data_IF_230661871697
#
_entry.id   IF_230661871697
#
_cell.length_a   1.000
_cell.length_b   1.000
_cell.length_c   1.000
_cell.angle_alpha   90.00
_cell.angle_beta   90.00
_cell.angle_gamma   90.00
#
_symmetry.space_group_name_H-M   'P 1'
#
loop_
_entity.id
_entity.type
_entity.pdbx_description
1 polymer ?
#
# COMPACT_ATOMS: atom_id res chain seq x y z
N UNK A 1 0.29 -6.61 -4.30
CA UNK A 1 1.01 -5.32 -3.59
C UNK A 1 2.25 -5.14 -4.38
N UNK A 2 3.11 -6.21 -5.17
CA UNK A 2 4.15 -5.88 -5.69
C UNK A 2 4.01 -5.80 -7.05
N UNK A 3 3.08 -5.30 -7.87
CA UNK A 3 3.04 -4.76 -9.15
C UNK A 3 3.42 -3.07 -8.81
N UNK A 4 2.45 -2.50 -7.04
CA UNK A 4 2.43 -1.29 -7.02
C UNK A 4 4.19 -1.01 -7.25
N UNK A 5 4.99 -1.78 -6.21
CA UNK A 5 6.12 -1.56 -5.59
C UNK A 5 6.93 -1.61 -6.25
N UNK A 6 6.61 -2.34 -7.34
CA UNK A 6 7.54 -2.28 -9.08
C UNK A 6 7.70 -1.18 -9.65
N UNK A 7 6.40 -0.89 -9.37
CA UNK A 7 6.34 0.37 -10.81
C UNK A 7 6.59 2.09 -9.80
N UNK A 8 6.70 1.55 -8.73
CA UNK A 8 7.22 2.58 -7.83
C UNK A 8 8.95 3.01 -7.53
N UNK A 9 9.11 2.01 -7.68
CA UNK A 9 10.84 1.32 -7.96
C UNK A 9 10.88 1.86 -9.69
N UNK A 10 10.38 1.15 -10.61
CA UNK A 10 10.57 2.14 -12.16
C UNK A 10 10.47 3.11 -12.41
N UNK A 11 9.23 3.96 -11.69
CA UNK A 11 9.21 5.89 -11.50
C UNK A 11 10.26 6.48 -10.93
N UNK A 12 11.11 5.67 -10.27
CA UNK A 12 12.27 6.44 -9.31
C UNK A 12 13.37 6.23 -10.37
N UNK A 13 13.29 5.73 -11.43
CA UNK A 13 14.52 5.53 -12.26
C UNK A 13 15.10 4.08 -11.69
N UNK A 14 14.75 3.46 -11.03
CA UNK A 14 15.56 2.22 -10.43
C UNK A 14 15.08 0.95 -11.35
N UNK A 15 16.46 0.78 -11.47
CA UNK A 15 16.13 -1.00 -12.59
C UNK A 15 15.72 -2.43 -11.40
N UNK A 16 15.29 -3.53 -11.44
CA UNK A 16 15.21 -4.20 -10.62
C UNK A 16 15.76 -5.40 -10.84
N UNK A 17 16.91 -5.54 -10.38
CA UNK A 17 17.85 -7.11 -11.33
C UNK A 17 16.97 -8.17 -10.55
N UNK A 18 16.57 -8.27 -9.45
CA UNK A 18 15.97 -9.49 -8.65
C UNK A 18 14.86 -9.25 -7.81
N UNK A 19 13.71 -9.81 -7.99
CA UNK A 19 12.47 -10.18 -6.45
C UNK A 19 13.02 -11.62 -6.01
N UNK A 20 12.58 -11.41 -4.79
CA UNK A 20 12.53 -12.80 -4.32
C UNK A 20 11.23 -12.05 -3.03
N UNK A 21 10.19 -12.96 -3.72
CA UNK A 21 8.94 -12.91 -2.68
C UNK A 21 8.81 -14.62 -1.88
N UNK A 22 8.61 -14.32 -0.76
CA UNK A 22 8.80 -15.72 0.52
C UNK A 22 7.62 -14.86 1.38
N UNK A 23 7.03 -16.53 1.99
CA UNK A 23 6.42 -16.62 3.48
C UNK A 23 7.25 -16.44 4.50
N UNK A 24 7.02 -16.02 4.88
CA UNK A 24 8.15 -15.91 6.66
C UNK A 24 7.00 -16.10 7.91
N UNK A 25 6.67 -17.63 8.52
CA UNK A 25 5.66 -17.83 9.18
C UNK A 25 4.32 -17.59 8.68
N UNK A 26 3.27 -16.42 9.35
CA UNK A 26 1.76 -15.84 8.68
C UNK A 26 2.83 -14.33 8.06
N UNK A 27 3.45 -13.95 7.92
CA UNK A 27 4.52 -12.74 7.20
C UNK A 27 4.53 -13.06 5.79
N UNK A 28 4.43 -12.24 4.60
CA UNK A 28 4.48 -11.95 3.64
C UNK A 28 6.16 -11.32 3.36
N UNK A 29 6.66 -11.17 3.57
CA UNK A 29 8.01 -10.81 2.87
C UNK A 29 7.96 -10.69 0.71
N UNK A 30 8.47 -9.00 0.71
CA UNK A 30 8.58 -8.94 -0.78
C UNK A 30 10.15 -7.99 -0.36
N UNK A 31 11.85 -8.83 -1.37
CA UNK A 31 12.42 -8.16 -1.52
C UNK A 31 12.91 -7.78 -2.55
N UNK A 32 13.42 -6.53 -3.37
CA UNK A 32 13.63 -6.39 -4.54
C UNK A 32 15.39 -5.73 -4.45
N UNK A 33 15.86 -6.44 -5.13
CA UNK A 33 17.19 -6.36 -5.52
C UNK A 33 17.22 -4.94 -6.57
N UNK A 34 17.80 -3.70 -6.69
CA UNK A 34 17.51 -2.48 -7.38
C UNK A 34 18.98 -2.41 -7.94
N UNK A 35 19.23 -1.72 -8.99
CA UNK A 35 20.39 -0.99 -9.36
C UNK A 35 19.54 -0.05 -10.16
N UNK A 36 20.77 1.39 -9.99
CA UNK A 36 20.80 3.05 -10.37
C UNK A 36 21.15 2.85 -11.92
N UNK A 37 20.82 2.95 -12.66
CA UNK A 37 21.45 2.85 -13.79
C UNK A 37 22.34 3.99 -14.23
N UNK A 38 21.52 5.24 -13.46
CA UNK A 38 22.50 6.77 -13.66
C UNK A 38 24.01 6.67 -13.00
N UNK A 39 24.53 5.91 -11.70
CA UNK A 39 25.37 6.06 -11.49
C UNK A 39 26.47 5.60 -12.15
N UNK A 40 27.56 5.95 -13.44
CA UNK A 40 28.45 5.64 -14.38
C UNK A 40 28.46 6.15 -15.71
N UNK A 41 29.15 6.77 -16.10
CA UNK A 41 29.29 6.63 -17.59
C UNK A 41 29.43 5.62 -18.28
N UNK A 42 28.18 5.64 -19.47
CA UNK A 42 27.69 3.87 -20.00
C UNK A 42 28.78 3.03 -19.89
N UNK A 43 28.40 2.09 -18.91
CA UNK A 43 29.17 0.61 -18.61
C UNK A 43 30.36 0.50 -17.83
N UNK A 44 30.83 1.81 -17.22
CA UNK A 44 31.60 1.29 -15.86
C UNK A 44 30.71 0.67 -14.64
N UNK A 45 30.11 -0.40 -14.08
CA UNK A 45 30.25 -1.01 -13.33
C UNK A 45 28.81 -0.17 -12.43
N UNK A 46 28.29 -1.25 -11.89
CA UNK A 46 26.79 -0.88 -11.22
C UNK A 46 27.05 0.05 -10.46
N UNK A 47 26.32 0.84 -10.18
CA UNK A 47 26.54 1.92 -8.44
C UNK A 47 26.75 1.29 -7.47
N UNK A 48 28.16 1.68 -6.64
CA UNK A 48 28.56 1.03 -5.80
C UNK A 48 27.51 1.50 -4.48
N UNK A 49 26.45 0.99 -4.30
CA UNK A 49 25.55 1.50 -3.29
C UNK A 49 25.03 2.44 -3.29
N UNK A 50 23.48 2.53 -3.12
CA UNK A 50 22.69 3.67 -2.60
C UNK A 50 22.99 4.56 -1.97
N UNK A 51 23.13 5.76 -2.33
CA UNK A 51 23.55 6.64 -1.23
C UNK A 51 22.10 7.01 -0.20
N UNK A 52 22.60 7.43 1.15
CA UNK A 52 21.77 7.35 2.20
C UNK A 52 20.45 8.13 2.29
N UNK A 53 20.52 9.03 1.04
CA UNK A 53 19.54 10.28 0.90
C UNK A 53 18.47 9.62 -0.25
N UNK A 54 19.71 9.12 -1.48
CA UNK A 54 18.69 8.50 -2.85
C UNK A 54 17.71 6.93 -1.66
N UNK A 55 18.21 6.44 -1.08
CA UNK A 55 17.50 5.19 -0.12
C UNK A 55 16.67 5.61 0.66
N UNK A 56 16.54 6.88 1.43
CA UNK A 56 15.12 7.77 2.12
C UNK A 56 13.91 7.92 1.17
N UNK A 57 14.83 8.92 -0.37
CA UNK A 57 13.67 9.23 -1.26
C UNK A 57 13.02 8.26 -1.69
N UNK A 58 13.64 7.19 -2.22
CA UNK A 58 13.04 5.44 -2.58
C UNK A 58 11.97 5.40 -1.59
N UNK A 59 12.25 5.16 -0.26
CA UNK A 59 11.56 4.43 0.72
C UNK A 59 10.41 5.33 1.01
N UNK A 60 9.97 6.86 0.76
CA UNK A 60 9.14 7.62 0.43
C UNK A 60 8.19 6.83 -0.15
N UNK A 61 8.74 7.16 -1.51
CA UNK A 61 7.69 6.71 -2.99
C UNK A 61 7.29 5.26 -2.52
N UNK A 62 8.07 4.66 -2.15
CA UNK A 62 7.17 3.11 -1.98
C UNK A 62 6.45 3.51 -0.84
N UNK A 63 6.28 3.55 0.16
CA UNK A 63 5.54 3.49 1.12
C UNK A 63 4.22 4.58 0.60
N UNK A 64 4.69 5.55 -0.36
CA UNK A 64 3.34 6.47 -0.31
C UNK A 64 2.62 5.47 -1.65
N UNK A 65 3.00 4.35 -2.47
CA UNK A 65 3.23 3.69 -3.15
C UNK A 65 1.66 2.71 -2.39
N UNK A 66 2.13 2.28 -1.47
CA UNK A 66 1.24 1.15 -0.52
C UNK A 66 0.17 1.72 0.17
N UNK A 67 -0.05 2.84 0.28
CA UNK A 67 -0.40 3.79 1.22
C UNK A 67 -2.15 3.95 0.62
N UNK A 68 -1.21 4.26 -0.58
CA UNK A 68 -2.02 4.98 -1.55
C UNK A 68 -3.29 3.83 -2.29
N UNK A 69 -3.06 2.44 -2.11
CA UNK A 69 -3.57 1.64 -2.46
C UNK A 69 -4.42 0.69 -1.61
N UNK A 70 -4.85 1.19 0.11
CA UNK A 70 -5.27 0.80 1.03
C UNK A 70 -6.82 1.68 0.55
N UNK A 71 -7.88 0.89 0.15
CA UNK A 71 -9.16 1.56 0.39
C UNK A 71 -9.13 1.87 1.80
N UNK A 72 -9.12 3.38 2.31
CA UNK A 72 -9.91 3.86 3.59
C UNK A 72 -10.99 3.01 3.91
N UNK A 73 -10.10 2.13 5.23
CA UNK A 73 -11.69 0.77 5.39
C UNK A 73 -12.47 1.65 5.89
N UNK A 74 -13.46 1.66 5.61
CA UNK A 74 -14.99 2.40 5.86
C UNK A 74 -14.93 2.41 7.50
N UNK A 75 -14.88 2.74 8.33
CA UNK A 75 -15.43 2.86 10.04
C UNK A 75 -15.74 4.04 9.66
N UNK A 76 -16.96 4.70 8.81
CA UNK A 76 -17.95 5.34 9.51
C UNK A 76 -18.75 4.36 9.48
N UNK A 77 -19.05 4.05 10.94
CA UNK A 77 -20.40 3.92 11.31
C UNK A 77 -21.22 4.93 11.82
N UNK A 78 -21.87 4.83 10.44
CA UNK A 78 -23.11 5.75 10.58
C UNK A 78 -24.29 4.62 9.53
N UNK A 79 -24.39 3.94 10.56
CA UNK A 79 -25.81 3.10 10.66
C UNK A 79 -27.00 3.67 10.81
N UNK A 80 -28.05 3.59 9.95
CA UNK A 80 -29.41 4.52 9.70
C UNK A 80 -30.07 3.92 10.81
N UNK A 81 -29.88 5.04 11.79
CA UNK A 81 -30.55 4.58 13.61
C UNK A 81 -32.46 4.98 12.83
N UNK A 82 -32.66 3.62 12.89
CA UNK A 82 -33.73 3.24 12.84
C UNK A 82 -34.37 4.01 14.62
N UNK A 83 -34.91 5.14 14.39
CA UNK A 83 -35.81 5.48 15.24
C UNK A 83 -37.17 4.78 14.99
N UNK A 84 -37.04 3.84 16.35
CA UNK A 84 -38.35 2.99 16.45
C UNK A 84 -39.43 3.87 17.15
N UNK A 85 -40.07 4.64 15.91
CA UNK A 85 -41.70 5.12 16.66
C UNK A 85 -42.51 3.86 17.70
N UNK A 86 -42.81 4.11 18.82
CA UNK A 86 -43.48 2.96 19.36
C UNK A 86 -45.00 3.48 19.03
N UNK A 87 -45.40 2.87 18.11
CA UNK A 87 -47.07 3.27 18.08
C UNK A 87 -47.65 2.39 19.36
N UNK A 88 -48.12 3.18 20.20
CA UNK A 88 -49.40 2.66 21.12
C UNK A 88 -50.31 1.66 20.46
N UNK A 89 -50.88 0.45 20.75
CA UNK A 89 -52.18 0.00 20.32
C UNK A 89 -53.35 0.57 21.10
N UNK A 90 -54.14 1.23 20.10
CA UNK A 90 -55.56 1.47 20.57
C UNK A 90 -56.36 0.15 20.75
N UNK A 91 -56.81 0.35 21.85
CA UNK A 91 -57.69 -1.28 21.81
C UNK A 91 -58.90 -1.28 21.37
N UNK A 92 -59.58 -2.24 20.60
CA UNK A 92 -61.03 -2.19 19.61
C UNK A 92 -62.14 -2.25 20.83
N UNK A 93 -63.29 -1.76 20.82
CA UNK A 93 -64.17 -2.16 20.98
C UNK A 93 -64.85 -3.35 21.19
N UNK A 94 -65.41 -3.90 21.88
CA UNK A 94 -66.11 -5.03 22.23
C UNK A 94 -67.91 -4.56 22.58
N UNK A 95 -68.93 -4.92 22.01
CA UNK A 95 -70.42 -4.32 21.52
C UNK A 95 -70.50 -5.38 22.78
#
# INVERSE_FOLDING_TARGET
>A
MLHRIARALAETGLDVRTAIVATLGLDVVDAFYVEDPVEGPAGTRPAAVLSSERRAEVASVVLAALTAGTPAGSSTGDGPSLSVSSTSPSSPSAT
#
